data_IF_093267570282
#
_entry.id   IF_093267570282
#
_cell.length_a   1.000
_cell.length_b   1.000
_cell.length_c   1.000
_cell.angle_alpha   90.00
_cell.angle_beta   90.00
_cell.angle_gamma   90.00
#
_symmetry.space_group_name_H-M   'P 1'
#
loop_
_entity.id
_entity.type
_entity.pdbx_description
1 polymer ?
#
# COMPACT_ATOMS: atom_id res chain seq x y z
N UNK A 1 8.53 15.95 -25.28
CA UNK A 1 7.81 15.02 -23.79
C UNK A 1 6.09 15.31 -24.02
N UNK A 2 5.76 14.09 -23.96
CA UNK A 2 4.00 14.24 -23.85
C UNK A 2 2.88 14.57 -22.66
N UNK A 3 1.91 14.41 -22.61
CA UNK A 3 0.86 14.44 -21.31
C UNK A 3 1.14 13.39 -20.28
N UNK A 4 1.92 12.98 -20.31
CA UNK A 4 2.40 11.79 -19.55
C UNK A 4 3.45 12.12 -19.01
N UNK A 5 4.38 13.16 -18.96
CA UNK A 5 5.60 13.65 -18.53
C UNK A 5 6.15 15.03 -17.45
N UNK A 6 7.34 14.64 -16.83
CA UNK A 6 7.37 16.20 -16.24
C UNK A 6 6.94 16.29 -15.18
N UNK A 7 5.94 16.88 -14.89
CA UNK A 7 4.98 17.03 -13.55
C UNK A 7 4.88 15.93 -12.94
N UNK A 8 4.75 16.16 -11.35
CA UNK A 8 3.39 14.62 -10.59
C UNK A 8 2.26 14.28 -11.40
N UNK A 9 1.71 15.23 -11.18
CA UNK A 9 0.26 14.92 -12.03
C UNK A 9 0.15 14.32 -13.45
N UNK A 10 1.12 14.99 -14.52
CA UNK A 10 1.77 14.10 -15.59
C UNK A 10 1.93 12.97 -15.75
N UNK A 11 2.82 12.48 -14.90
CA UNK A 11 3.53 11.26 -14.56
C UNK A 11 2.53 10.35 -13.82
N UNK A 12 1.24 10.75 -12.95
CA UNK A 12 0.29 9.78 -12.57
C UNK A 12 -1.26 9.77 -13.41
N UNK A 13 -0.87 10.56 -14.12
CA UNK A 13 -1.70 10.85 -15.28
C UNK A 13 -3.03 9.55 -16.13
N UNK A 14 -1.84 8.48 -16.01
CA UNK A 14 -2.02 6.98 -17.03
C UNK A 14 -2.83 6.61 -16.14
N UNK A 15 -2.36 6.42 -14.46
CA UNK A 15 -3.01 5.75 -13.56
C UNK A 15 -4.49 6.21 -13.05
N UNK A 16 -4.74 7.34 -12.86
CA UNK A 16 -5.95 8.14 -13.15
C UNK A 16 -7.05 7.72 -14.36
N UNK A 17 -6.76 7.90 -15.53
CA UNK A 17 -7.50 7.46 -16.38
C UNK A 17 -7.46 6.27 -16.74
N UNK A 18 -6.37 5.33 -16.12
CA UNK A 18 -7.21 4.23 -15.98
C UNK A 18 -8.15 3.69 -15.27
N UNK A 19 -7.91 3.95 -13.95
CA UNK A 19 -9.04 3.98 -12.55
C UNK A 19 -10.45 4.68 -12.81
N UNK A 20 -10.40 5.83 -13.55
CA UNK A 20 -11.67 7.04 -14.06
C UNK A 20 -12.54 6.03 -15.41
N UNK A 21 -11.60 5.06 -15.71
CA UNK A 21 -12.76 4.23 -17.44
C UNK A 21 -12.66 2.91 -16.61
N UNK A 22 -12.14 2.33 -15.66
CA UNK A 22 -12.41 1.29 -15.09
C UNK A 22 -13.83 1.09 -14.54
N UNK A 23 -13.86 2.45 -13.67
CA UNK A 23 -15.06 2.56 -12.79
C UNK A 23 -16.19 3.16 -13.55
N UNK A 24 -15.78 3.71 -14.29
CA UNK A 24 -17.17 3.66 -15.42
C UNK A 24 -17.40 2.77 -16.07
N UNK A 25 -16.86 1.74 -16.89
CA UNK A 25 -17.05 0.54 -16.83
C UNK A 25 -17.72 -0.61 -16.10
N UNK A 26 -17.49 -1.18 -15.21
CA UNK A 26 -17.35 -1.60 -13.80
C UNK A 26 -17.68 -1.06 -12.45
N UNK A 27 -18.28 -0.33 -12.34
CA UNK A 27 -18.23 0.16 -10.87
C UNK A 27 -19.33 -0.56 -9.91
N UNK A 28 -19.52 -2.02 -10.11
CA UNK A 28 -19.98 -2.45 -9.21
C UNK A 28 -18.73 -3.32 -8.41
N UNK A 29 -17.57 -3.23 -9.02
CA UNK A 29 -16.45 -3.80 -8.71
C UNK A 29 -15.18 -3.35 -7.72
N UNK A 30 -14.90 -3.67 -6.65
CA UNK A 30 -14.18 -2.66 -6.23
C UNK A 30 -12.61 -2.80 -6.41
N UNK A 31 -12.02 -1.43 -6.55
CA UNK A 31 -10.83 -1.82 -7.02
C UNK A 31 -9.44 -1.35 -6.23
N UNK A 32 -8.55 -2.07 -6.30
CA UNK A 32 -7.40 -1.56 -5.62
C UNK A 32 -6.14 -0.97 -6.48
N UNK A 33 -5.75 -0.22 -5.70
CA UNK A 33 -4.10 0.21 -6.42
C UNK A 33 -3.03 -0.37 -5.54
N UNK A 34 -1.95 -0.54 -6.34
CA UNK A 34 -0.87 -1.10 -5.99
C UNK A 34 0.15 0.03 -6.45
N UNK A 35 0.96 1.13 -4.98
CA UNK A 35 1.15 2.11 -5.72
C UNK A 35 2.81 2.10 -4.68
N UNK A 36 3.76 3.14 -5.05
CA UNK A 36 4.88 2.98 -4.12
C UNK A 36 4.26 3.97 -2.87
N UNK A 37 5.06 4.10 -2.20
CA UNK A 37 4.96 4.93 -1.10
C UNK A 37 6.15 6.16 -1.21
N UNK A 38 7.51 5.74 -1.72
CA UNK A 38 8.05 6.20 -2.39
C UNK A 38 9.50 5.60 -3.26
N UNK A 39 10.29 6.02 -3.73
CA UNK A 39 10.85 5.28 -4.82
C UNK A 39 12.95 4.71 -4.56
N UNK A 40 12.64 5.58 -3.19
CA UNK A 40 14.02 5.47 -2.48
C UNK A 40 15.31 5.49 -3.14
N UNK A 41 15.27 6.32 -3.85
CA UNK A 41 16.11 6.87 -5.16
C UNK A 41 16.02 8.52 -5.22
N UNK A 42 17.02 8.64 -5.75
CA UNK A 42 17.69 10.13 -6.28
C UNK A 42 16.68 10.98 -7.19
N UNK A 43 15.75 11.47 -7.49
CA UNK A 43 15.21 12.01 -8.17
C UNK A 43 13.85 10.95 -8.80
N UNK A 44 13.60 9.83 -7.79
CA UNK A 44 12.56 8.89 -7.72
C UNK A 44 11.29 9.79 -7.25
N UNK A 45 10.12 9.02 -7.05
CA UNK A 45 9.10 9.30 -6.34
C UNK A 45 9.26 9.30 -4.92
N UNK A 46 8.79 11.10 -4.12
CA UNK A 46 8.76 10.90 -3.08
C UNK A 46 7.80 10.66 -2.17
N UNK A 47 7.54 10.27 -0.75
CA UNK A 47 6.40 10.13 0.03
C UNK A 47 5.84 11.35 -0.02
N UNK A 48 6.02 12.86 -0.01
CA UNK A 48 5.02 13.35 -0.20
C UNK A 48 4.36 13.73 -1.88
N UNK A 49 4.66 13.14 -3.10
CA UNK A 49 3.98 12.93 -4.37
C UNK A 49 3.11 11.65 -3.95
N UNK A 50 3.75 10.34 -3.31
CA UNK A 50 2.85 9.42 -3.12
C UNK A 50 1.59 9.57 -2.36
N UNK A 51 1.85 10.80 -1.28
CA UNK A 51 0.48 11.42 -0.42
C UNK A 51 -0.33 11.46 -1.28
N UNK A 52 0.20 12.96 -2.60
CA UNK A 52 -0.83 13.83 -3.46
C UNK A 52 -1.69 12.77 -4.18
N UNK A 53 -0.96 11.62 -4.89
CA UNK A 53 -1.60 10.78 -5.82
C UNK A 53 -2.48 9.67 -4.76
N UNK A 54 -2.12 9.31 -3.84
CA UNK A 54 -3.16 8.72 -2.68
C UNK A 54 -4.54 9.49 -2.73
N UNK A 55 -4.36 10.75 -2.49
CA UNK A 55 -5.77 11.73 -2.46
C UNK A 55 -6.29 11.93 -3.40
N UNK A 56 -5.73 12.04 -4.95
CA UNK A 56 -6.52 11.68 -6.13
C UNK A 56 -7.48 10.57 -6.93
N UNK A 57 -6.38 9.68 -6.09
CA UNK A 57 -6.88 7.91 -5.83
C UNK A 57 -8.25 8.14 -5.44
N UNK A 58 -8.35 8.35 -3.98
CA UNK A 58 -9.61 8.50 -3.05
C UNK A 58 -10.60 9.29 -3.41
N UNK A 59 -10.50 10.65 -4.19
CA UNK A 59 -11.40 11.64 -5.01
C UNK A 59 -11.88 10.93 -6.33
N UNK A 60 -11.60 10.43 -6.75
CA UNK A 60 -11.66 8.88 -7.96
C UNK A 60 -12.39 7.85 -7.29
N UNK A 61 -12.82 7.63 -6.06
CA UNK A 61 -13.54 6.53 -5.34
C UNK A 61 -12.65 5.61 -5.47
N UNK A 62 -11.49 5.37 -5.35
CA UNK A 62 -10.61 4.40 -4.95
C UNK A 62 -11.01 3.47 -4.04
N UNK A 63 -10.77 2.32 -4.06
CA UNK A 63 -11.81 1.54 -2.66
C UNK A 63 -10.67 0.89 -1.96
N UNK A 64 -8.97 0.60 -2.31
CA UNK A 64 -7.94 -0.04 -1.49
C UNK A 64 -6.98 0.36 -2.10
N UNK A 65 -6.01 1.22 -1.37
CA UNK A 65 -4.59 1.57 -1.43
C UNK A 65 -3.52 0.51 -0.97
N UNK A 66 -3.07 -0.32 -1.50
CA UNK A 66 -1.61 -0.77 -1.57
C UNK A 66 -0.09 0.07 -1.68
N UNK A 67 0.10 0.03 -0.40
CA UNK A 67 1.48 0.79 -0.37
C UNK A 67 2.57 -0.18 -0.05
N UNK A 68 3.44 0.57 -1.01
CA UNK A 68 4.76 -0.77 -1.48
C UNK A 68 6.05 -0.24 -2.01
N UNK A 69 7.04 -0.54 -1.83
CA UNK A 69 8.48 0.12 -2.17
C UNK A 69 8.34 0.97 -4.03
N UNK A 70 8.95 1.68 -4.53
CA UNK A 70 9.24 2.06 -5.69
C UNK A 70 10.51 0.83 -5.91
N UNK A 71 10.97 1.39 -7.44
CA UNK A 71 11.73 0.87 -7.94
C UNK A 71 13.55 0.70 -7.24
N UNK A 72 13.81 1.73 -6.55
CA UNK A 72 14.83 1.59 -5.55
C UNK A 72 14.45 0.80 -4.78
N UNK A 73 13.41 -0.07 -3.78
CA UNK A 73 12.62 -0.68 -2.89
C UNK A 73 12.56 -1.93 -3.40
N UNK A 74 12.57 -2.57 -3.96
CA UNK A 74 12.56 -3.81 -4.45
C UNK A 74 13.17 -4.73 -3.64
N UNK A 75 14.85 -4.28 -3.05
CA UNK A 75 15.01 -4.80 -1.22
C UNK A 75 14.62 -4.39 -0.78
N UNK A 76 14.80 -4.59 0.57
CA UNK A 76 14.91 -3.81 1.71
C UNK A 76 15.61 -2.52 1.40
N UNK A 77 15.47 -1.23 1.58
CA UNK A 77 16.00 -0.32 1.75
C UNK A 77 17.16 -0.01 2.69
N UNK A 78 18.48 -0.14 2.76
CA UNK A 78 19.64 -0.23 3.94
C UNK A 78 19.77 0.55 5.39
N UNK A 79 18.30 2.00 5.31
CA UNK A 79 18.30 2.75 6.31
C UNK A 79 17.03 1.74 7.02
N UNK A 80 16.12 1.00 6.18
CA UNK A 80 15.06 0.32 7.39
C UNK A 80 15.28 -1.06 7.82
N UNK A 81 14.92 -1.31 8.78
CA UNK A 81 15.09 -2.73 9.72
C UNK A 81 13.74 -3.06 9.89
N UNK A 82 13.65 -4.46 10.33
CA UNK A 82 12.88 -4.92 11.03
C UNK A 82 11.03 -5.23 10.49
N UNK A 83 10.17 -5.46 10.78
CA UNK A 83 8.98 -5.57 10.32
C UNK A 83 8.33 -4.64 9.82
N UNK A 84 7.25 -4.59 9.11
CA UNK A 84 6.49 -3.20 8.32
C UNK A 84 7.77 -1.97 8.31
N UNK A 85 8.62 -2.32 7.95
CA UNK A 85 9.62 -1.57 7.11
C UNK A 85 9.51 -0.55 6.05
N UNK A 86 8.74 -0.51 5.65
CA UNK A 86 7.58 0.41 4.80
C UNK A 86 5.86 1.12 5.10
N UNK A 87 5.81 0.58 6.43
CA UNK A 87 4.88 1.43 6.87
C UNK A 87 4.52 2.62 7.45
N UNK A 88 5.74 3.16 7.66
CA UNK A 88 5.98 4.99 7.59
C UNK A 88 5.36 5.77 6.73
N UNK A 89 5.40 4.88 5.15
CA UNK A 89 4.70 5.60 3.89
C UNK A 89 2.76 5.16 3.85
N UNK A 90 3.11 4.11 4.16
CA UNK A 90 1.61 4.04 4.61
C UNK A 90 0.78 4.58 5.16
N UNK A 91 1.09 4.44 6.24
CA UNK A 91 0.63 5.64 8.06
C UNK A 91 0.07 6.52 7.76
N UNK A 92 1.74 7.40 6.69
CA UNK A 92 1.48 8.34 6.33
C UNK A 92 0.52 8.56 5.77
N UNK A 93 -0.32 7.96 4.52
CA UNK A 93 -1.46 7.95 3.68
C UNK A 93 -2.48 7.81 4.28
N UNK A 94 -2.41 6.67 5.19
CA UNK A 94 -3.98 6.24 6.04
C UNK A 94 -4.15 7.62 6.79
N UNK A 95 -3.44 8.25 7.04
CA UNK A 95 -3.41 9.31 8.25
C UNK A 95 -4.18 10.96 7.62
N UNK A 96 -4.12 10.35 5.87
CA UNK A 96 -4.29 11.86 5.23
C UNK A 96 -5.68 11.34 3.92
N UNK A 97 -6.12 10.06 4.18
CA UNK A 97 -7.40 9.30 3.16
C UNK A 97 -8.26 8.51 3.85
N UNK A 98 -8.96 8.64 3.66
CA UNK A 98 -9.93 7.62 4.38
C UNK A 98 -10.33 6.58 3.50
N UNK A 99 -9.80 5.89 2.16
CA UNK A 99 -9.79 5.09 1.72
C UNK A 99 -8.55 4.00 2.84
N UNK A 100 -8.74 2.86 2.67
CA UNK A 100 -8.58 1.91 3.60
C UNK A 100 -7.03 1.70 2.63
N UNK A 101 -5.94 1.44 3.89
CA UNK A 101 -4.25 1.18 3.19
C UNK A 101 -4.43 -0.27 3.46
N UNK A 102 -3.39 -0.77 2.95
CA UNK A 102 -2.94 -2.09 3.06
C UNK A 102 -0.97 -1.55 3.38
N UNK A 103 -0.37 -2.00 4.49
CA UNK A 103 0.72 -1.93 5.01
C UNK A 103 1.60 -2.82 4.28
N UNK A 104 2.63 -3.34 3.63
CA UNK A 104 3.69 -4.25 3.32
C UNK A 104 5.12 -4.36 4.17
N UNK A 105 6.08 -5.15 4.10
CA UNK A 105 7.30 -5.05 4.04
C UNK A 105 7.99 -5.67 5.07
N UNK A 106 8.76 -7.51 5.24
CA UNK A 106 8.75 -8.10 6.07
C UNK A 106 8.36 -8.02 7.18
N UNK A 107 7.18 -8.51 7.10
CA UNK A 107 6.14 -9.14 8.34
C UNK A 107 6.60 -10.78 7.95
N UNK A 108 6.61 -10.67 9.79
CA UNK A 108 6.73 -12.31 10.00
C UNK A 108 5.74 -13.33 11.23
N UNK A 109 5.58 -11.91 12.06
CA UNK A 109 4.89 -12.38 12.96
C UNK A 109 3.52 -11.68 13.26
N UNK A 110 2.96 -12.60 13.56
CA UNK A 110 1.28 -12.20 13.88
C UNK A 110 0.87 -10.90 14.89
N UNK A 111 1.50 -10.94 15.89
CA UNK A 111 1.51 -10.21 16.77
C UNK A 111 2.08 -8.74 16.44
N UNK A 112 2.35 -8.38 15.71
CA UNK A 112 3.23 -7.32 14.67
C UNK A 112 1.71 -6.76 14.12
N UNK A 113 1.22 -7.78 13.45
CA UNK A 113 -0.22 -7.50 12.33
C UNK A 113 -1.02 -7.35 13.89
N UNK A 114 -1.32 -7.90 14.96
CA UNK A 114 -2.30 -7.19 15.78
C UNK A 114 -2.21 -5.74 16.09
N UNK A 115 -0.58 -5.63 16.52
CA UNK A 115 -0.32 -3.87 17.16
C UNK A 115 -0.76 -2.75 16.06
N UNK A 116 -0.28 -3.37 14.93
CA UNK A 116 -0.69 -2.34 13.76
C UNK A 116 -1.82 -1.72 13.27
N UNK A 117 -2.48 -3.21 13.52
CA UNK A 117 -4.34 -3.04 13.31
C UNK A 117 -4.97 -2.48 14.64
N UNK A 118 -4.68 -2.21 15.38
CA UNK A 118 -5.14 -2.25 16.97
C UNK A 118 -4.55 -0.61 17.04
N UNK A 119 -3.63 -0.10 16.54
CA UNK A 119 -3.46 1.33 16.28
C UNK A 119 -3.79 1.83 15.76
N UNK A 120 -4.35 1.19 14.62
CA UNK A 120 -5.46 2.15 13.38
C UNK A 120 -4.19 2.41 12.53
N UNK A 121 -2.73 2.38 12.43
CA UNK A 121 -1.69 2.77 11.83
C UNK A 121 -2.12 2.99 10.28
N UNK A 122 -2.53 1.37 9.85
CA UNK A 122 -2.90 1.22 8.77
C UNK A 122 -4.26 0.27 8.52
N UNK A 123 -4.88 -0.20 7.63
CA UNK A 123 -6.10 -0.60 7.63
C UNK A 123 -6.09 -2.42 7.67
N UNK A 124 -5.02 -2.56 6.61
CA UNK A 124 -4.69 -4.03 6.41
C UNK A 124 -3.45 -4.03 6.14
N UNK A 125 -3.03 -5.57 6.27
CA UNK A 125 -1.78 -6.18 5.87
C UNK A 125 -1.96 -7.25 5.05
N UNK A 126 -0.72 -7.02 4.15
CA UNK A 126 -0.43 -7.95 3.20
C UNK A 126 1.37 -8.43 3.49
N UNK A 127 1.00 -9.85 3.84
CA UNK A 127 2.03 -10.65 3.96
C UNK A 127 2.67 -11.42 2.60
N UNK A 128 4.12 -11.44 2.67
CA UNK A 128 4.33 -12.25 1.05
C UNK A 128 5.35 -13.22 1.88
N UNK A 129 6.31 -13.06 1.69
CA UNK A 129 7.96 -13.94 1.51
C UNK A 129 7.41 -15.06 2.81
N UNK A 130 7.04 -14.66 4.11
CA UNK A 130 7.09 -15.58 5.63
C UNK A 130 6.02 -16.86 4.68
N UNK A 131 4.28 -16.44 4.74
CA UNK A 131 4.10 -17.60 3.63
C UNK A 131 4.23 -17.86 2.83
N UNK A 132 5.23 -17.53 2.15
CA UNK A 132 5.83 -18.36 0.94
C UNK A 132 6.66 -19.55 1.34
N UNK A 133 7.23 -19.40 2.45
CA UNK A 133 8.78 -20.39 3.17
C UNK A 133 7.85 -21.42 3.75
N UNK A 134 6.18 -21.40 4.06
CA UNK A 134 5.77 -22.51 4.33
C UNK A 134 4.39 -21.82 5.06
N UNK A 135 3.36 -21.85 4.12
CA UNK A 135 1.85 -20.93 4.31
C UNK A 135 1.20 -22.06 5.23
N UNK A 136 0.92 -23.09 5.59
CA UNK A 136 0.42 -24.08 6.70
C UNK A 136 0.83 -23.97 7.86
N UNK A 137 2.37 -23.64 8.28
CA UNK A 137 3.17 -23.61 9.50
C UNK A 137 3.22 -22.09 9.94
N UNK A 138 2.67 -20.95 9.12
CA UNK A 138 2.55 -19.70 9.52
C UNK A 138 1.42 -19.41 9.60
N UNK A 139 0.13 -19.79 8.83
CA UNK A 139 -0.81 -19.85 9.30
C UNK A 139 -1.20 -19.84 10.46
N UNK A 140 -1.20 -21.62 10.83
CA UNK A 140 -1.47 -22.34 12.36
C UNK A 140 -0.65 -21.47 13.58
N UNK A 141 0.63 -21.07 13.29
CA UNK A 141 1.17 -19.86 14.13
C UNK A 141 0.63 -18.23 14.44
N UNK A 142 0.41 -17.30 13.32
CA UNK A 142 0.66 -16.43 13.17
C UNK A 142 -1.03 -15.80 13.09
N UNK A 143 -2.11 -16.67 12.69
CA UNK A 143 -3.22 -16.43 12.51
C UNK A 143 -4.25 -16.85 13.52
N UNK A 144 -4.44 -15.66 14.48
CA UNK A 144 -5.34 -15.69 15.48
C UNK A 144 -7.08 -16.05 14.83
N UNK A 145 -7.86 -17.44 14.29
CA UNK A 145 -9.12 -16.86 14.00
C UNK A 145 -10.30 -16.25 15.55
N UNK A 146 -10.33 -14.74 15.53
CA UNK A 146 -11.22 -14.22 16.44
C UNK A 146 -12.79 -14.73 15.40
N UNK A 147 -12.96 -15.46 15.81
CA UNK A 147 -14.36 -15.39 14.85
C UNK A 147 -15.49 -14.29 15.19
N UNK A 148 -15.44 -13.32 14.24
CA UNK A 148 -16.20 -12.02 14.22
C UNK A 148 -18.29 -13.03 14.64
N UNK A 149 -18.36 -13.12 15.66
CA UNK A 149 -19.85 -13.25 15.85
C UNK A 149 -20.86 -11.90 15.14
N UNK A 150 -21.14 -12.37 14.10
CA UNK A 150 -21.76 -11.46 12.97
C UNK A 150 -23.52 -11.35 13.91
#
# INVERSE_FOLDING_TARGET
SDAYGGTIANNARILFEIIDEAKKRHGNLLFAVRMPGQDFLDGGLRSTDALWIAKELEALGLDIIDVSSGIGGWRRPRERSGEGYLFTEAAMIQSAVSTPVIGVGGIEHGRFIDEALSSQMISLVAVGRAILKGPEAWGATNLRFHPVLI
#
